data_IF_850224738578
#
_entry.id   IF_850224738578
#
_cell.length_a   1.000
_cell.length_b   1.000
_cell.length_c   1.000
_cell.angle_alpha   90.00
_cell.angle_beta   90.00
_cell.angle_gamma   90.00
#
_symmetry.space_group_name_H-M   'P 1'
#
loop_
_entity.id
_entity.type
_entity.pdbx_description
1 polymer ?
#
# COMPACT_ATOMS: atom_id res chain seq x y z
N UNK A 1 16.16 4.02 -2.39
CA UNK A 1 15.76 3.64 -3.56
C UNK A 1 15.95 4.63 -4.39
N UNK A 2 14.96 5.68 -4.69
CA UNK A 2 14.96 6.84 -5.42
C UNK A 2 16.08 7.50 -5.69
N UNK A 3 16.54 7.79 -4.88
CA UNK A 3 17.95 8.62 -4.49
C UNK A 3 18.99 7.90 -4.93
N UNK A 4 19.17 6.70 -4.83
CA UNK A 4 20.10 5.71 -5.55
C UNK A 4 20.33 5.87 -7.01
N UNK A 5 18.80 5.36 -7.40
CA UNK A 5 18.71 5.40 -8.87
C UNK A 5 18.88 7.29 -9.61
N UNK A 6 18.96 7.99 -8.76
CA UNK A 6 19.48 9.76 -9.13
C UNK A 6 20.73 9.62 -9.33
N UNK A 7 21.37 8.98 -8.31
CA UNK A 7 22.97 8.78 -8.11
C UNK A 7 23.65 8.11 -9.58
N UNK A 8 22.94 6.94 -9.18
CA UNK A 8 23.45 5.67 -10.27
C UNK A 8 23.58 6.41 -11.81
N UNK A 9 22.19 6.98 -12.13
CA UNK A 9 22.33 7.77 -13.29
C UNK A 9 22.46 8.86 -13.67
N UNK A 10 22.80 9.93 -12.76
CA UNK A 10 22.94 11.27 -13.09
C UNK A 10 23.99 11.83 -12.48
N UNK A 11 25.03 10.92 -11.32
CA UNK A 11 26.26 10.57 -10.54
C UNK A 11 25.97 11.91 -9.68
N UNK A 12 26.55 11.44 -8.40
CA UNK A 12 26.59 12.21 -7.13
C UNK A 12 27.26 13.52 -7.42
N UNK A 13 26.60 14.62 -6.66
CA UNK A 13 26.59 15.98 -7.17
C UNK A 13 25.94 16.97 -6.01
N UNK A 14 26.47 17.59 -5.79
CA UNK A 14 25.60 18.65 -5.32
C UNK A 14 24.28 18.88 -5.70
N UNK A 15 23.31 19.49 -5.01
CA UNK A 15 21.84 19.55 -5.32
C UNK A 15 21.87 20.85 -6.43
N UNK A 16 21.99 22.08 -5.98
CA UNK A 16 22.34 22.60 -7.26
C UNK A 16 22.85 22.44 -8.53
N UNK A 17 23.72 21.30 -8.39
CA UNK A 17 24.10 21.03 -9.96
C UNK A 17 23.40 20.16 -10.77
N UNK A 18 22.40 19.99 -10.45
CA UNK A 18 21.32 19.13 -11.32
C UNK A 18 20.48 20.24 -11.78
N UNK A 19 20.64 20.03 -13.60
CA UNK A 19 19.23 21.11 -14.17
C UNK A 19 18.13 19.74 -14.31
N UNK A 20 17.26 20.92 -15.33
CA UNK A 20 15.85 20.23 -15.58
C UNK A 20 16.06 19.40 -16.87
N UNK A 21 17.59 19.52 -17.61
CA UNK A 21 17.60 18.70 -18.76
C UNK A 21 18.22 17.34 -17.65
N UNK A 22 19.21 17.33 -16.55
CA UNK A 22 19.46 15.75 -16.14
C UNK A 22 17.70 15.44 -15.47
N UNK A 23 17.27 15.94 -14.91
CA UNK A 23 15.66 15.27 -14.85
C UNK A 23 14.81 14.45 -15.94
N UNK A 24 15.40 15.09 -17.08
CA UNK A 24 14.37 14.84 -18.23
C UNK A 24 15.02 13.66 -18.47
N UNK A 25 16.59 13.59 -19.04
CA UNK A 25 16.97 12.06 -18.97
C UNK A 25 17.00 11.30 -18.17
N UNK A 26 17.07 11.47 -16.75
CA UNK A 26 16.02 10.65 -15.55
C UNK A 26 14.79 10.08 -15.93
N UNK A 27 14.10 10.75 -16.71
CA UNK A 27 12.57 10.50 -16.90
C UNK A 27 12.86 9.11 -18.06
N UNK A 28 13.45 9.72 -19.13
CA UNK A 28 13.41 8.74 -20.28
C UNK A 28 14.28 7.93 -19.76
N UNK A 29 15.26 7.57 -18.82
CA UNK A 29 16.08 6.39 -18.37
C UNK A 29 15.04 5.30 -17.70
N UNK A 30 13.96 5.83 -17.03
CA UNK A 30 13.11 5.04 -16.00
C UNK A 30 12.15 4.71 -17.52
N UNK A 31 11.59 4.96 -18.15
CA UNK A 31 10.39 5.14 -19.21
C UNK A 31 11.81 3.94 -20.09
N UNK A 32 12.58 4.21 -20.33
CA UNK A 32 12.95 3.14 -21.67
C UNK A 32 13.40 1.70 -20.74
N UNK A 33 13.51 2.08 -18.74
CA UNK A 33 13.63 0.50 -18.42
C UNK A 33 12.19 -0.01 -18.12
N UNK A 34 11.59 0.34 -19.01
CA UNK A 34 10.16 -0.43 -18.71
C UNK A 34 9.25 0.05 -17.87
N UNK A 35 9.49 1.46 -16.29
CA UNK A 35 8.27 1.73 -16.17
C UNK A 35 7.03 2.37 -16.11
N UNK A 36 6.00 1.71 -15.95
CA UNK A 36 5.00 2.46 -16.11
C UNK A 36 4.69 4.07 -16.01
N UNK A 37 4.03 5.12 -16.43
CA UNK A 37 4.01 6.34 -16.40
C UNK A 37 3.98 6.69 -14.90
N UNK A 38 2.71 5.98 -13.96
CA UNK A 38 2.18 6.50 -12.58
C UNK A 38 3.94 5.70 -11.85
N UNK A 39 4.28 5.20 -12.30
CA UNK A 39 5.54 4.44 -11.15
C UNK A 39 6.31 5.75 -11.44
N UNK A 40 6.82 6.26 -12.59
CA UNK A 40 7.62 7.61 -12.88
C UNK A 40 7.49 8.83 -12.03
N UNK A 41 6.03 8.91 -12.23
CA UNK A 41 5.38 10.04 -11.40
C UNK A 41 5.62 10.14 -9.78
N UNK A 42 5.95 8.78 -8.82
CA UNK A 42 5.93 8.29 -8.02
C UNK A 42 6.71 8.85 -7.50
N UNK A 43 8.13 7.99 -8.38
CA UNK A 43 9.52 8.48 -8.16
C UNK A 43 9.78 9.75 -8.33
N UNK A 44 9.22 10.59 -9.47
CA UNK A 44 9.52 11.76 -9.10
C UNK A 44 9.01 12.85 -8.16
N UNK A 45 7.92 12.40 -7.63
CA UNK A 45 7.08 12.89 -6.38
C UNK A 45 8.18 12.97 -5.31
N UNK A 46 8.53 11.30 -4.98
CA UNK A 46 9.39 11.07 -3.50
C UNK A 46 10.50 12.21 -3.85
N UNK A 47 11.51 11.90 -5.10
CA UNK A 47 12.61 12.73 -5.44
C UNK A 47 12.59 14.48 -4.94
N UNK A 48 11.19 15.01 -5.96
CA UNK A 48 11.02 16.22 -5.62
C UNK A 48 10.67 16.93 -4.09
N UNK A 49 10.12 15.76 -3.17
CA UNK A 49 9.91 16.21 -1.62
C UNK A 49 11.28 16.05 -1.39
N UNK A 50 11.81 14.91 -1.06
CA UNK A 50 13.18 15.30 -0.53
C UNK A 50 13.96 16.26 -1.29
N UNK A 51 14.24 16.75 -2.28
CA UNK A 51 15.12 17.49 -2.72
C UNK A 51 14.61 19.33 -1.85
N UNK A 52 13.29 19.47 -2.08
CA UNK A 52 12.32 20.60 -1.57
C UNK A 52 12.90 20.40 0.03
N UNK A 53 12.82 19.42 0.66
CA UNK A 53 13.26 19.38 1.99
C UNK A 53 14.82 19.92 2.67
N UNK A 54 15.77 19.16 1.76
CA UNK A 54 17.36 19.67 1.27
C UNK A 54 17.24 21.18 1.61
N UNK A 55 16.48 21.57 0.30
CA UNK A 55 16.93 23.31 0.15
C UNK A 55 16.36 24.02 1.34
N UNK A 56 15.03 23.60 1.71
CA UNK A 56 14.19 24.10 2.94
C UNK A 56 15.36 23.90 4.10
N UNK A 57 15.74 22.99 5.08
CA UNK A 57 16.56 22.68 5.59
C UNK A 57 17.89 23.64 5.96
N UNK A 58 18.39 23.48 4.46
CA UNK A 58 19.68 23.74 4.47
C UNK A 58 19.95 25.78 3.77
N UNK A 59 18.81 25.91 4.11
CA UNK A 59 18.71 27.63 3.15
C UNK A 59 19.27 27.41 1.95
N UNK A 60 19.38 26.69 1.01
CA UNK A 60 20.15 26.49 -0.42
C UNK A 60 19.31 27.66 -1.48
N UNK A 61 19.87 28.64 -2.21
CA UNK A 61 19.04 29.71 -3.04
C UNK A 61 19.77 28.86 -3.70
N UNK A 62 18.61 28.02 -4.57
CA UNK A 62 18.42 27.20 -5.67
C UNK A 62 17.26 26.61 -6.07
N UNK A 63 16.65 26.59 -6.96
CA UNK A 63 15.60 25.77 -7.34
C UNK A 63 15.71 23.88 -7.40
N UNK A 64 14.64 23.64 -7.18
CA UNK A 64 14.25 22.31 -7.80
C UNK A 64 14.41 21.85 -9.29
N UNK A 65 15.50 21.27 -9.81
CA UNK A 65 15.71 21.23 -10.95
C UNK A 65 14.49 19.98 -11.48
N UNK A 66 14.01 19.11 -10.15
CA UNK A 66 12.79 17.72 -10.93
C UNK A 66 11.42 18.53 -10.92
N UNK A 67 11.40 19.68 -10.60
CA UNK A 67 10.08 20.22 -10.20
C UNK A 67 8.98 20.91 -11.33
N UNK A 68 9.68 20.91 -12.10
CA UNK A 68 8.97 21.16 -13.94
C UNK A 68 8.94 20.48 -14.61
N UNK A 69 9.87 18.90 -14.69
CA UNK A 69 9.87 18.22 -15.69
C UNK A 69 8.12 18.22 -16.03
N UNK A 70 8.49 17.54 -17.12
CA UNK A 70 6.89 17.22 -17.91
C UNK A 70 7.04 15.64 -17.82
N UNK A 71 6.19 14.84 -17.39
CA UNK A 71 5.90 13.72 -17.01
C UNK A 71 4.69 13.04 -18.05
N UNK A 72 4.83 11.99 -19.24
CA UNK A 72 3.76 11.92 -19.58
C UNK A 72 2.77 11.32 -19.26
N UNK A 73 1.21 11.52 -19.68
CA UNK A 73 -0.26 10.65 -19.48
C UNK A 73 -0.05 9.45 -20.02
N UNK A 74 0.46 8.35 -20.01
CA UNK A 74 0.38 7.48 -21.03
C UNK A 74 -0.92 6.45 -20.25
N UNK A 75 -1.86 5.96 -21.33
CA UNK A 75 -2.56 5.07 -20.12
C UNK A 75 -2.04 3.09 -20.39
N UNK A 76 -1.15 3.74 -19.94
CA UNK A 76 -0.01 2.49 -19.59
C UNK A 76 -0.25 1.77 -18.22
N UNK A 77 -1.32 2.05 -17.51
CA UNK A 77 -1.63 1.34 -16.35
C UNK A 77 -2.67 0.01 -16.54
N UNK A 78 -2.37 -1.47 -16.14
CA UNK A 78 -2.98 -2.05 -16.34
C UNK A 78 -3.93 -2.27 -15.11
N UNK A 79 -4.98 -1.75 -15.28
CA UNK A 79 -5.92 -2.01 -14.77
C UNK A 79 -6.53 -3.15 -14.00
N UNK A 80 -6.56 -3.47 -12.98
CA UNK A 80 -6.98 -5.09 -12.29
C UNK A 80 -8.39 -5.17 -12.33
N UNK A 81 -8.71 -6.49 -12.65
CA UNK A 81 -10.29 -6.68 -13.51
C UNK A 81 -10.94 -6.82 -11.77
N UNK A 82 -11.99 -6.77 -11.75
CA UNK A 82 -12.58 -7.24 -10.50
C UNK A 82 -12.51 -8.71 -10.61
N UNK A 83 -12.81 -9.60 -9.37
CA UNK A 83 -12.48 -11.22 -9.33
C UNK A 83 -13.62 -11.71 -9.11
N UNK A 84 -13.89 -12.05 -10.20
CA UNK A 84 -15.89 -13.17 -10.90
C UNK A 84 -16.05 -13.28 -9.30
N UNK A 85 -17.31 -13.17 -9.14
CA UNK A 85 -18.12 -13.51 -8.07
C UNK A 85 -17.85 -14.93 -7.85
N UNK A 86 -18.11 -15.67 -8.78
CA UNK A 86 -17.82 -17.39 -8.89
C UNK A 86 -16.66 -17.62 -8.23
N UNK A 87 -15.57 -17.22 -8.67
CA UNK A 87 -13.76 -17.52 -8.12
C UNK A 87 -14.41 -16.79 -6.34
N UNK A 88 -14.93 -16.32 -6.38
CA UNK A 88 -14.92 -15.44 -4.99
C UNK A 88 -15.63 -16.55 -3.94
N UNK A 89 -16.44 -17.42 -4.28
CA UNK A 89 -17.75 -18.37 -3.71
C UNK A 89 -16.61 -19.52 -3.87
N UNK A 90 -15.75 -19.75 -4.72
CA UNK A 90 -15.14 -20.92 -4.71
C UNK A 90 -14.22 -21.14 -3.61
N UNK A 91 -12.90 -19.31 -3.63
CA UNK A 91 -12.02 -19.53 -2.55
C UNK A 91 -12.72 -19.58 -1.33
N UNK A 92 -14.02 -18.89 -1.23
CA UNK A 92 -14.24 -19.03 0.11
C UNK A 92 -14.75 -20.50 0.59
N UNK A 93 -15.36 -21.30 -0.74
CA UNK A 93 -15.74 -22.94 -0.28
C UNK A 93 -13.75 -23.18 0.27
N UNK A 94 -13.10 -23.41 -0.41
CA UNK A 94 -11.84 -23.73 -0.36
C UNK A 94 -11.12 -23.39 0.82
N UNK A 95 -11.35 -22.46 1.31
CA UNK A 95 -11.12 -21.95 2.69
C UNK A 95 -11.64 -22.66 3.93
N UNK A 96 -13.35 -23.08 3.82
CA UNK A 96 -13.53 -23.87 4.93
C UNK A 96 -13.29 -25.37 4.86
N UNK A 97 -12.70 -25.86 3.79
CA UNK A 97 -12.07 -26.88 3.12
C UNK A 97 -10.63 -27.62 4.20
N UNK A 98 -10.06 -26.44 3.90
CA UNK A 98 -8.20 -26.68 4.29
C UNK A 98 -8.86 -26.39 6.06
N UNK A 99 -9.14 -25.01 5.94
CA UNK A 99 -9.64 -24.55 7.27
C UNK A 99 -8.56 -24.93 8.58
N UNK A 100 -7.41 -23.73 7.72
CA UNK A 100 -6.37 -23.48 8.76
C UNK A 100 -6.29 -22.03 8.75
N UNK A 101 -5.35 -21.49 9.46
CA UNK A 101 -4.93 -19.99 9.92
C UNK A 101 -4.79 -19.25 8.72
N UNK A 102 -4.34 -19.62 7.19
CA UNK A 102 -3.89 -18.94 6.23
C UNK A 102 -5.15 -18.83 5.55
N UNK A 103 -6.12 -20.01 5.71
CA UNK A 103 -7.36 -19.80 4.79
C UNK A 103 -8.21 -18.59 5.62
N UNK A 104 -8.55 -18.85 7.06
CA UNK A 104 -9.10 -17.64 7.87
C UNK A 104 -8.77 -16.67 7.48
N UNK A 105 -7.49 -16.13 7.67
CA UNK A 105 -7.17 -14.68 7.01
C UNK A 105 -7.36 -14.26 5.60
N UNK A 106 -7.76 -15.05 4.75
CA UNK A 106 -8.08 -15.02 3.77
C UNK A 106 -10.21 -14.86 3.67
N UNK A 107 -10.51 -15.77 4.04
CA UNK A 107 -12.11 -15.74 4.64
C UNK A 107 -12.25 -14.41 5.20
N UNK A 108 -11.17 -14.22 6.41
CA UNK A 108 -11.99 -12.56 7.02
C UNK A 108 -11.88 -11.64 5.89
N UNK A 109 -10.64 -11.64 5.48
CA UNK A 109 -10.21 -10.32 4.06
C UNK A 109 -11.66 -10.31 3.18
N UNK A 110 -12.33 -11.47 2.83
CA UNK A 110 -12.90 -11.40 1.61
C UNK A 110 -13.73 -10.66 1.82
N UNK A 111 -15.05 -11.19 3.18
CA UNK A 111 -16.02 -10.16 3.80
C UNK A 111 -16.25 -8.77 4.15
N UNK A 112 -14.61 -8.54 5.11
CA UNK A 112 -14.24 -7.28 5.72
C UNK A 112 -13.75 -5.98 4.76
N UNK A 113 -13.17 -6.53 3.71
CA UNK A 113 -12.38 -5.57 2.96
C UNK A 113 -11.20 -5.06 3.89
N UNK A 114 -10.51 -5.81 4.81
CA UNK A 114 -9.46 -5.30 5.72
C UNK A 114 -8.52 -5.32 5.06
N UNK A 115 -7.45 -4.39 4.83
CA UNK A 115 -6.34 -4.80 4.64
C UNK A 115 -5.27 -6.09 4.77
N UNK A 116 -4.54 -6.64 4.73
CA UNK A 116 -3.77 -8.00 4.86
C UNK A 116 -3.02 -7.32 6.32
N UNK A 117 -2.25 -6.65 6.43
CA UNK A 117 -1.41 -5.58 7.31
C UNK A 117 -2.76 -6.15 9.05
N UNK A 118 -3.78 -5.28 8.53
CA UNK A 118 -5.08 -4.63 9.65
C UNK A 118 -5.36 -6.24 9.92
N UNK A 119 -5.63 -7.53 9.20
CA UNK A 119 -6.15 -8.67 9.50
C UNK A 119 -4.96 -9.30 10.12
N UNK A 120 -3.96 -9.67 9.72
CA UNK A 120 -2.97 -10.54 9.89
C UNK A 120 -2.32 -10.43 11.41
N UNK A 121 -3.04 -9.00 12.24
CA UNK A 121 -1.98 -8.26 13.18
C UNK A 121 -3.46 -8.20 14.23
N UNK A 122 -4.59 -8.94 13.84
CA UNK A 122 -5.80 -8.64 15.00
C UNK A 122 -5.11 -9.42 16.25
N UNK A 123 -5.44 -8.96 17.60
CA UNK A 123 -5.95 -9.93 18.69
C UNK A 123 -7.06 -10.33 18.93
N UNK A 124 -7.15 -11.53 19.92
CA UNK A 124 -8.34 -12.58 20.30
C UNK A 124 -9.37 -11.60 20.56
N UNK A 125 -9.08 -10.50 21.23
CA UNK A 125 -10.37 -9.79 21.45
C UNK A 125 -10.61 -8.29 20.72
N UNK A 126 -10.38 -8.10 20.34
CA UNK A 126 -10.10 -7.42 18.57
C UNK A 126 -11.80 -8.10 18.10
N UNK A 127 -11.89 -9.11 18.04
CA UNK A 127 -12.84 -10.42 17.66
C UNK A 127 -14.43 -10.51 18.98
N UNK A 128 -15.17 -9.88 18.36
CA UNK A 128 -16.42 -9.61 19.32
C UNK A 128 -17.58 -10.99 18.73
N UNK A 129 -17.76 -11.69 19.74
CA UNK A 129 -18.83 -12.80 18.73
C UNK A 129 -20.37 -12.97 19.92
N UNK A 130 -20.04 -12.02 20.64
CA UNK A 130 -21.15 -11.81 21.87
C UNK A 130 -22.27 -11.22 21.12
N UNK A 131 -23.44 -11.47 21.66
CA UNK A 131 -24.83 -11.11 20.93
C UNK A 131 -25.31 -11.46 19.71
N UNK A 132 -26.63 -10.32 19.74
CA UNK A 132 -26.95 -10.22 18.12
C UNK A 132 -26.12 -9.45 16.83
N UNK A 133 -25.39 -8.71 17.00
CA UNK A 133 -23.78 -8.44 16.37
C UNK A 133 -22.93 -8.30 16.89
N UNK A 134 -22.39 -9.45 16.39
CA UNK A 134 -20.71 -9.75 15.61
C UNK A 134 -20.28 -9.06 14.57
N UNK A 135 -18.58 -8.60 15.30
CA UNK A 135 -17.81 -7.46 14.97
C UNK A 135 -16.51 -7.89 14.89
N UNK A 136 -15.37 -6.95 14.47
CA UNK A 136 -14.40 -6.19 14.80
C UNK A 136 -14.15 -5.43 15.21
N UNK A 137 -13.58 -5.28 16.17
CA UNK A 137 -13.19 -3.59 16.78
C UNK A 137 -11.48 -3.64 16.22
N UNK A 138 -11.78 -2.89 15.01
CA UNK A 138 -10.12 -2.42 14.26
C UNK A 138 -9.69 -1.26 15.65
N UNK A 139 -8.70 -1.60 16.14
CA UNK A 139 -8.07 -0.50 16.94
C UNK A 139 -6.15 -0.55 16.59
N UNK A 140 -5.60 0.53 17.37
CA UNK A 140 -4.27 0.22 17.56
C UNK A 140 -3.55 -0.94 18.38
N UNK A 141 -2.37 -1.26 18.24
CA UNK A 141 -2.00 -2.39 19.09
C UNK A 141 0.02 -1.99 19.25
N UNK A 142 0.03 -2.11 20.24
CA UNK A 142 2.41 -2.02 19.95
C UNK A 142 2.63 -2.78 19.30
N UNK A 143 2.19 -3.69 18.23
CA UNK A 143 2.57 -4.63 16.56
C UNK A 143 1.76 -4.14 15.82
N UNK A 144 0.59 -3.40 15.66
CA UNK A 144 0.09 -2.96 14.80
C UNK A 144 -0.37 -1.43 15.00
N UNK A 145 0.49 -0.85 14.01
CA UNK A 145 -0.20 0.51 13.50
C UNK A 145 -1.20 0.52 12.59
N UNK A 146 -2.19 1.33 12.56
CA UNK A 146 -3.22 1.79 11.79
C UNK A 146 -2.30 3.28 10.94
N UNK A 147 -3.20 3.04 8.99
CA UNK A 147 -2.21 3.84 8.29
C UNK A 147 -3.01 5.17 8.59
N UNK A 148 -3.80 5.46 9.09
CA UNK A 148 -4.57 7.08 9.36
C UNK A 148 -5.33 6.30 10.76
N UNK A 149 -5.82 8.18 11.52
CA UNK A 149 -6.35 7.37 12.47
C UNK A 149 -7.91 7.05 12.37
N UNK A 150 -8.46 8.08 11.42
CA UNK A 150 -9.76 7.40 10.77
C UNK A 150 -9.69 5.77 10.65
N UNK A 151 -8.63 5.01 10.39
CA UNK A 151 -8.67 3.44 10.24
C UNK A 151 -8.99 2.68 11.61
N UNK A 152 -9.61 3.45 12.81
CA UNK A 152 -10.26 2.45 13.53
C UNK A 152 -11.43 2.42 13.57
N UNK A 153 -11.70 1.32 13.54
CA UNK A 153 -13.75 1.04 13.15
C UNK A 153 -13.87 -0.52 13.63
N UNK A 154 -15.50 -0.22 13.58
CA UNK A 154 -15.91 -1.15 13.96
C UNK A 154 -16.38 -2.11 12.51
N UNK A 155 -16.02 -3.43 12.23
CA UNK A 155 -16.58 -4.02 11.10
C UNK A 155 -17.18 -4.75 11.17
N UNK A 156 -18.67 -5.27 10.66
CA UNK A 156 -19.71 -6.25 10.87
C UNK A 156 -18.75 -7.50 10.37
N UNK A 157 -19.23 -8.43 11.02
CA UNK A 157 -18.79 -10.01 10.75
C UNK A 157 -20.30 -10.75 9.96
N UNK A 158 -19.78 -11.04 8.52
CA UNK A 158 -20.86 -11.84 7.68
C UNK A 158 -20.31 -13.05 7.43
N UNK A 159 -20.67 -13.80 6.33
CA UNK A 159 -20.86 -14.84 5.87
C UNK A 159 -19.36 -16.03 6.33
N UNK A 160 -18.22 -15.45 5.45
CA UNK A 160 -16.72 -16.55 5.42
C UNK A 160 -16.40 -15.94 6.32
N UNK A 161 -16.41 -14.60 6.56
CA UNK A 161 -15.56 -13.95 7.85
C UNK A 161 -16.17 -13.77 9.48
N UNK A 162 -17.30 -14.20 9.37
CA UNK A 162 -18.18 -14.74 10.82
C UNK A 162 -17.35 -16.19 11.17
N UNK A 163 -17.64 -16.80 9.59
CA UNK A 163 -16.90 -18.01 10.23
C UNK A 163 -15.88 -18.62 10.54
N UNK A 164 -14.32 -17.65 9.56
CA UNK A 164 -13.43 -17.38 10.30
C UNK A 164 -13.29 -17.09 11.49
N UNK A 165 -14.08 -15.73 12.06
CA UNK A 165 -13.57 -15.27 13.32
C UNK A 165 -13.83 -16.12 14.58
N UNK A 166 -14.95 -16.94 14.09
CA UNK A 166 -15.33 -18.08 14.95
C UNK A 166 -14.07 -18.98 15.20
N UNK A 167 -13.82 -20.04 13.97
CA UNK A 167 -12.20 -20.20 14.26
C UNK A 167 -11.41 -20.06 14.80
N UNK A 168 -11.06 -18.94 14.36
CA UNK A 168 -9.76 -18.31 15.52
C UNK A 168 -10.32 -18.41 17.07
N UNK A 169 -11.30 -17.71 17.26
CA UNK A 169 -11.01 -17.70 18.62
C UNK A 169 -11.50 -18.96 19.36
N UNK A 170 -12.00 -20.30 18.46
CA UNK A 170 -12.25 -21.42 18.88
C UNK A 170 -10.97 -22.44 19.23
N UNK A 171 -9.70 -21.73 18.47
CA UNK A 171 -8.69 -22.77 18.31
C UNK A 171 -7.27 -21.70 19.35
N UNK A 172 -7.69 -20.37 19.90
CA UNK A 172 -7.26 -20.04 20.86
C UNK A 172 -7.85 -20.00 22.24
#
# INVERSE_FOLDING_TARGET
>A
RNVQTVIDVLGDRPIDAYSSSDAASLRDYLLAKGLMTNSVKRNFSTIRSIINLCIQEHGLDCRNAFSRVYLPDLDDNKRRKPIPLENIRRIQQDCRVEDDEARWLVALIADTGMRLSEAAGLHIDDIVLQDETHYINLTTHPWRSLKTKGSQRQIPLVGSALWAARRIKETN
#
